data_IF_199129590927
#
_entry.id   IF_199129590927
#
_cell.length_a   1.000
_cell.length_b   1.000
_cell.length_c   1.000
_cell.angle_alpha   90.00
_cell.angle_beta   90.00
_cell.angle_gamma   90.00
#
_symmetry.space_group_name_H-M   'P 1'
#
loop_
_entity.id
_entity.type
_entity.pdbx_description
1 polymer ?
#
# COMPACT_ATOMS: atom_id res chain seq x y z
N UNK A 1 -19.74 61.94 -4.01
CA UNK A 1 -19.10 60.76 -3.02
C UNK A 1 -19.65 59.62 -3.32
N UNK A 2 -18.81 58.88 -3.32
CA UNK A 2 -18.70 57.80 -4.17
C UNK A 2 -18.94 56.48 -2.79
N UNK A 3 -20.47 55.77 -3.03
CA UNK A 3 -20.45 54.48 -2.48
C UNK A 3 -19.99 53.55 -3.28
N UNK A 4 -18.49 52.79 -2.61
CA UNK A 4 -18.17 51.43 -2.38
C UNK A 4 -18.87 50.59 -1.89
N UNK A 5 -19.78 49.73 -2.71
CA UNK A 5 -21.06 48.76 -1.56
C UNK A 5 -19.50 47.56 -1.97
N UNK A 6 -19.21 47.31 -0.85
CA UNK A 6 -18.23 46.20 -0.93
C UNK A 6 -18.52 44.91 -0.36
N UNK A 7 -18.55 43.81 -1.48
CA UNK A 7 -19.11 42.44 -2.16
C UNK A 7 -18.34 41.84 -1.19
N UNK A 8 -18.29 40.79 -0.16
CA UNK A 8 -17.40 40.29 0.73
C UNK A 8 -17.94 39.15 -0.31
N UNK A 9 -17.19 38.43 -1.09
CA UNK A 9 -17.62 36.86 -1.63
C UNK A 9 -16.71 36.53 -0.65
N UNK A 10 -17.51 35.49 0.02
CA UNK A 10 -16.50 34.21 0.86
C UNK A 10 -16.74 33.14 -0.17
N UNK A 11 -15.31 33.13 -0.68
CA UNK A 11 -15.36 31.90 -1.39
C UNK A 11 -15.26 30.41 -0.39
N UNK A 12 -15.89 29.77 -0.26
CA UNK A 12 -15.87 28.70 0.83
C UNK A 12 -14.67 27.51 -0.17
N UNK A 13 -13.70 27.22 -0.24
CA UNK A 13 -12.64 26.90 -0.84
C UNK A 13 -13.10 24.98 -0.56
N UNK A 14 -14.52 24.78 -1.32
CA UNK A 14 -14.30 23.17 -1.10
C UNK A 14 -13.28 22.36 -1.79
N UNK A 15 -12.13 22.62 -1.53
CA UNK A 15 -11.00 22.18 -1.83
C UNK A 15 -10.91 20.27 -1.62
N UNK A 16 -11.75 19.63 -2.62
CA UNK A 16 -11.11 18.23 -2.73
C UNK A 16 -9.97 18.95 -3.30
N UNK A 17 -8.92 19.01 -2.28
CA UNK A 17 -7.18 18.60 -2.25
C UNK A 17 -7.76 17.06 -2.02
N UNK A 18 -7.03 16.61 -3.77
CA UNK A 18 -7.00 15.08 -3.45
C UNK A 18 -5.50 15.04 -3.18
N UNK A 19 -5.47 14.45 -1.50
CA UNK A 19 -3.77 15.00 -1.39
C UNK A 19 -3.36 13.53 -1.92
N UNK A 20 -2.11 13.55 -2.84
CA UNK A 20 -1.19 12.47 -2.83
C UNK A 20 -0.43 13.05 -1.66
N UNK A 21 -0.52 11.53 -0.90
CA UNK A 21 0.30 11.50 0.13
C UNK A 21 1.88 11.61 -0.55
N UNK A 22 2.42 12.54 0.44
CA UNK A 22 4.26 12.37 0.54
C UNK A 22 4.53 10.82 0.79
N UNK A 23 6.09 11.43 0.14
CA UNK A 23 6.91 10.34 0.92
C UNK A 23 6.91 10.11 2.52
N UNK A 24 7.17 11.54 2.41
CA UNK A 24 7.47 11.76 4.23
C UNK A 24 6.37 11.50 5.25
N UNK A 25 4.99 11.36 4.66
CA UNK A 25 3.45 11.27 5.35
C UNK A 25 3.85 9.30 5.80
N UNK A 26 3.87 8.74 4.40
CA UNK A 26 3.88 7.16 4.33
C UNK A 26 5.22 6.84 5.31
N UNK A 27 6.41 7.51 5.17
CA UNK A 27 7.31 7.10 6.22
C UNK A 27 7.25 7.41 7.65
N UNK A 28 6.41 8.46 8.00
CA UNK A 28 6.38 8.52 9.43
C UNK A 28 5.15 7.88 9.62
N UNK A 29 4.36 7.73 9.04
CA UNK A 29 2.70 6.48 9.01
C UNK A 29 4.06 4.64 9.72
N UNK A 30 4.57 4.67 8.68
CA UNK A 30 5.39 3.48 8.74
C UNK A 30 5.72 3.21 9.92
N UNK A 31 6.89 4.77 10.34
CA UNK A 31 7.46 4.47 11.81
C UNK A 31 6.85 3.92 13.01
N UNK A 32 5.57 4.19 13.46
CA UNK A 32 4.44 4.61 14.17
C UNK A 32 4.26 2.99 14.07
N UNK A 33 3.89 2.44 12.74
CA UNK A 33 3.46 0.93 12.60
C UNK A 33 4.95 0.14 13.38
N UNK A 34 5.94 0.71 13.15
CA UNK A 34 6.93 0.08 13.69
C UNK A 34 7.46 -0.19 14.63
N UNK A 35 6.39 0.22 15.99
CA UNK A 35 6.69 0.70 17.08
C UNK A 35 5.97 -0.82 18.15
N UNK A 36 4.74 -1.35 17.58
CA UNK A 36 4.51 -2.08 17.62
C UNK A 36 5.11 -4.16 17.89
N UNK A 37 4.74 -4.43 18.44
CA UNK A 37 5.06 -5.76 19.08
C UNK A 37 4.63 -6.86 18.10
N UNK A 38 3.78 -6.97 17.76
CA UNK A 38 3.12 -7.92 17.06
C UNK A 38 2.44 -7.95 15.60
N UNK A 39 2.83 -8.26 14.07
CA UNK A 39 2.19 -8.23 12.98
C UNK A 39 1.21 -8.61 13.05
N UNK A 40 0.30 -9.49 14.04
CA UNK A 40 -1.19 -9.52 13.37
C UNK A 40 -2.08 -8.66 13.66
N UNK A 41 -1.17 -6.86 14.53
CA UNK A 41 -2.25 -6.38 14.86
C UNK A 41 -1.97 -5.18 14.09
N UNK A 42 -0.95 -5.00 13.19
CA UNK A 42 -0.30 -3.91 11.81
C UNK A 42 -1.63 -3.43 11.82
N UNK A 43 -2.88 -3.45 11.34
CA UNK A 43 -3.87 -3.23 10.56
C UNK A 43 -4.93 -2.41 11.75
N UNK A 44 -4.68 -2.56 13.45
CA UNK A 44 -5.23 -1.98 14.11
C UNK A 44 -4.57 -1.07 14.86
N UNK A 45 -3.65 -0.48 13.75
CA UNK A 45 -3.19 0.96 14.29
C UNK A 45 -3.90 2.00 14.17
N UNK A 46 -3.82 3.27 14.80
CA UNK A 46 -4.00 4.37 13.91
C UNK A 46 -3.41 4.67 12.55
N UNK A 47 -2.29 4.44 12.73
CA UNK A 47 -1.27 4.83 11.36
C UNK A 47 -1.45 3.75 10.25
N UNK A 48 -1.77 2.80 10.53
CA UNK A 48 -2.83 1.61 9.11
C UNK A 48 -3.82 1.90 8.71
N UNK A 49 -4.39 2.52 9.94
CA UNK A 49 -5.84 3.37 9.36
C UNK A 49 -5.84 4.55 8.41
N UNK A 50 -4.91 5.11 8.92
CA UNK A 50 -4.61 6.51 7.96
C UNK A 50 -4.36 5.81 6.60
N UNK A 51 -3.08 5.29 6.37
CA UNK A 51 -2.66 4.37 5.31
C UNK A 51 -3.81 3.83 4.33
N UNK A 52 -4.23 3.01 4.90
CA UNK A 52 -5.78 2.70 4.66
C UNK A 52 -7.03 3.51 3.80
N UNK A 53 -6.91 4.31 4.70
CA UNK A 53 -8.43 5.52 4.02
C UNK A 53 -7.45 6.40 2.43
N UNK A 54 -6.63 6.52 2.25
CA UNK A 54 -5.63 6.44 1.25
C UNK A 54 -5.86 5.64 0.29
N UNK A 55 -5.91 4.43 0.22
CA UNK A 55 -6.31 3.33 -0.71
C UNK A 55 -5.30 3.44 -1.90
N UNK A 56 -5.44 3.21 -2.77
CA UNK A 56 -4.51 2.59 -4.18
C UNK A 56 -3.76 4.11 -4.67
N UNK A 57 -3.97 5.22 -3.86
CA UNK A 57 -3.05 6.26 -4.47
C UNK A 57 -2.15 6.46 -3.50
N UNK A 58 -1.83 5.24 -2.37
CA UNK A 58 -0.32 4.89 -1.24
C UNK A 58 0.11 3.60 -2.64
N UNK A 59 0.19 3.41 -3.17
CA UNK A 59 0.58 1.94 -3.55
C UNK A 59 1.58 2.14 -3.98
N UNK A 60 2.03 3.11 -5.03
CA UNK A 60 3.47 3.58 -5.65
C UNK A 60 4.50 4.05 -4.66
N UNK A 61 3.72 5.00 -3.23
CA UNK A 61 4.67 5.62 -2.17
C UNK A 61 5.08 4.35 -1.63
N UNK A 62 4.01 3.35 -1.29
CA UNK A 62 4.77 2.30 -0.48
C UNK A 62 5.58 1.27 -1.11
N UNK A 63 5.40 1.35 -2.27
CA UNK A 63 6.71 0.52 -2.87
C UNK A 63 7.95 1.33 -2.73
N UNK A 64 8.07 2.14 -2.68
CA UNK A 64 9.40 3.11 -2.87
C UNK A 64 10.12 2.62 -1.55
N UNK A 65 9.36 1.83 -0.37
CA UNK A 65 10.03 1.41 0.94
C UNK A 65 10.20 0.00 0.96
N UNK A 66 9.56 -0.63 -0.05
CA UNK A 66 10.05 -2.34 -0.14
C UNK A 66 11.15 -2.74 0.54
N UNK A 67 12.57 -2.15 -0.36
CA UNK A 67 13.53 -2.36 -0.17
C UNK A 67 14.57 -1.37 1.03
N UNK A 68 13.60 -0.80 1.87
CA UNK A 68 13.83 -0.79 3.24
C UNK A 68 14.05 -1.61 4.14
N UNK A 69 15.41 -1.65 4.70
CA UNK A 69 15.93 -3.02 5.64
C UNK A 69 15.84 -2.51 7.14
N UNK A 70 15.52 -1.30 7.48
CA UNK A 70 15.76 -0.75 8.85
C UNK A 70 14.49 -2.15 9.69
N UNK A 71 15.39 -2.51 10.96
CA UNK A 71 14.98 -4.02 11.28
C UNK A 71 13.98 -2.72 12.62
N UNK A 72 12.35 -3.74 12.86
CA UNK A 72 11.62 -3.01 13.24
C UNK A 72 11.99 -3.98 15.07
N UNK A 73 10.58 -3.69 15.66
CA UNK A 73 10.12 -4.56 16.35
C UNK A 73 9.17 -5.33 16.67
N UNK A 74 8.40 -5.43 15.43
CA UNK A 74 7.32 -5.99 15.00
C UNK A 74 7.57 -7.15 14.50
N UNK A 75 7.43 -8.59 16.01
CA UNK A 75 7.66 -9.71 15.61
C UNK A 75 6.29 -10.31 14.86
N UNK A 76 7.35 -11.15 13.77
CA UNK A 76 6.32 -12.10 12.34
C UNK A 76 5.99 -13.61 12.86
N UNK A 77 5.48 -13.95 13.73
CA UNK A 77 5.34 -15.47 13.97
C UNK A 77 5.48 -16.07 12.69
N UNK A 78 4.58 -16.06 11.83
CA UNK A 78 4.95 -16.85 10.38
C UNK A 78 6.27 -16.67 9.90
N UNK A 79 7.10 -15.34 9.58
CA UNK A 79 8.70 -15.78 9.35
C UNK A 79 9.65 -16.24 10.84
N UNK A 80 9.04 -16.36 12.06
CA UNK A 80 9.40 -16.89 12.74
C UNK A 80 11.02 -15.64 13.14
N UNK A 81 11.07 -14.59 13.06
CA UNK A 81 11.71 -13.10 13.20
C UNK A 81 11.16 -11.86 13.16
N UNK A 82 11.33 -11.03 13.35
CA UNK A 82 11.57 -9.49 13.33
C UNK A 82 11.15 -8.89 12.15
N UNK A 83 10.37 -8.27 11.42
CA UNK A 83 9.87 -7.66 10.34
C UNK A 83 10.80 -6.50 9.77
N UNK A 84 11.25 -6.04 8.84
CA UNK A 84 12.07 -4.50 7.99
C UNK A 84 10.53 -3.44 7.92
N UNK A 85 10.76 -2.64 7.72
CA UNK A 85 10.09 -1.07 7.28
C UNK A 85 9.68 -1.63 6.19
N UNK A 86 10.36 -2.29 5.32
CA UNK A 86 10.00 -2.41 4.09
C UNK A 86 8.71 -3.53 3.73
N UNK A 87 8.64 -4.60 4.42
CA UNK A 87 8.46 -5.96 4.81
C UNK A 87 6.83 -5.26 5.43
N UNK A 88 6.70 -3.89 6.52
CA UNK A 88 5.44 -3.30 6.99
C UNK A 88 5.18 -2.23 5.78
N UNK A 89 5.50 -2.14 4.89
CA UNK A 89 5.44 -1.58 3.44
C UNK A 89 4.53 -2.59 2.87
N UNK A 90 4.78 -3.49 2.35
CA UNK A 90 4.79 -4.69 1.78
C UNK A 90 2.94 -5.18 1.99
N UNK A 91 3.31 -5.41 3.42
CA UNK A 91 2.12 -5.85 4.01
C UNK A 91 0.78 -4.82 4.37
N UNK A 92 1.21 -3.62 4.51
CA UNK A 92 -0.14 -2.70 3.95
C UNK A 92 -0.28 -2.32 2.83
N UNK A 93 1.00 -2.10 2.01
CA UNK A 93 0.66 -2.42 0.59
C UNK A 93 -0.63 -3.64 -0.03
N UNK A 94 -0.55 -4.53 0.91
CA UNK A 94 -1.67 -5.72 -0.17
C UNK A 94 -2.89 -5.82 0.97
N UNK A 95 -2.52 -5.02 2.01
CA UNK A 95 -4.14 -4.69 2.79
C UNK A 95 -5.12 -3.79 2.32
N UNK A 96 -4.53 -3.12 1.34
CA UNK A 96 -4.73 -1.95 0.34
C UNK A 96 -5.42 -2.40 -0.82
N UNK A 97 -4.60 -3.28 -1.74
CA UNK A 97 -5.06 -3.82 -2.14
C UNK A 97 -4.22 -5.45 -2.60
N UNK A 98 -5.11 -6.76 -2.52
CA UNK A 98 -4.61 -7.81 -2.27
C UNK A 98 -3.71 -8.50 -2.90
N UNK A 99 -2.08 -8.28 -3.15
CA UNK A 99 -1.32 -8.94 -3.95
C UNK A 99 -1.94 -10.23 -5.22
N UNK A 100 -1.22 -10.35 -6.84
CA UNK A 100 -1.36 -11.52 -7.28
C UNK A 100 -0.26 -12.28 -6.92
N UNK A 101 -0.13 -12.92 -5.62
CA UNK A 101 0.87 -13.46 -5.31
C UNK A 101 1.88 -14.13 -6.43
N UNK A 102 0.94 -15.01 -7.30
CA UNK A 102 1.26 -15.92 -8.11
C UNK A 102 2.29 -15.02 -9.55
N UNK A 103 1.42 -13.93 -9.88
CA UNK A 103 2.69 -13.12 -10.69
C UNK A 103 3.44 -12.86 -10.00
N UNK A 104 3.54 -12.07 -8.59
CA UNK A 104 4.73 -11.11 -8.64
C UNK A 104 5.90 -12.03 -7.79
N UNK A 105 5.72 -12.82 -6.75
CA UNK A 105 6.46 -13.95 -6.61
C UNK A 105 6.81 -15.53 -7.06
N UNK A 106 5.95 -15.33 -7.94
CA UNK A 106 6.41 -16.67 -8.80
C UNK A 106 5.48 -18.19 -7.92
N UNK A 107 5.02 -17.95 -6.68
CA UNK A 107 4.68 -18.91 -5.62
C UNK A 107 3.49 -19.12 -6.02
N UNK A 108 3.16 -20.48 -6.30
CA UNK A 108 1.60 -21.28 -6.24
C UNK A 108 1.30 -22.04 -5.16
N UNK A 109 0.99 -21.01 -4.32
CA UNK A 109 0.14 -21.66 -3.16
C UNK A 109 -0.95 -23.06 -3.38
N UNK A 110 -0.78 -24.18 -3.62
CA UNK A 110 -1.80 -24.89 -4.21
C UNK A 110 -2.50 -25.35 -3.17
N UNK A 111 -1.72 -25.61 -1.66
CA UNK A 111 -2.46 -25.87 -0.55
C UNK A 111 -3.71 -24.80 0.03
N UNK A 112 -3.62 -23.92 -0.11
CA UNK A 112 -4.43 -23.01 0.18
C UNK A 112 -4.01 -22.85 1.88
N UNK A 113 -2.84 -23.27 2.08
CA UNK A 113 -1.55 -23.21 3.14
C UNK A 113 -1.17 -21.78 3.68
N UNK A 114 -1.75 -21.03 4.94
CA UNK A 114 -0.97 -19.94 4.97
C UNK A 114 -1.17 -20.11 6.74
N UNK A 115 -0.41 -19.12 7.25
CA UNK A 115 -0.31 -18.92 8.73
C UNK A 115 -0.99 -18.66 9.22
N UNK A 116 -1.18 -19.59 10.23
CA UNK A 116 -2.49 -19.53 10.97
C UNK A 116 -2.63 -18.26 11.62
N UNK A 117 -4.04 -18.02 11.92
CA UNK A 117 -4.23 -17.11 12.67
C UNK A 117 -3.76 -15.77 12.28
N UNK A 118 -3.40 -15.48 10.60
CA UNK A 118 -2.33 -14.33 10.60
C UNK A 118 -3.66 -13.41 9.44
N UNK A 119 -3.74 -12.05 9.65
CA UNK A 119 -4.35 -11.17 8.97
C UNK A 119 -3.70 -11.11 7.67
N UNK A 120 -2.25 -10.96 7.71
CA UNK A 120 -1.37 -10.56 6.61
C UNK A 120 -1.32 -11.97 5.68
N UNK A 121 -1.99 -12.03 4.51
CA UNK A 121 -1.67 -13.63 4.26
C UNK A 121 0.11 -12.72 3.36
N UNK A 122 0.05 -12.40 2.67
CA UNK A 122 1.44 -11.58 2.04
C UNK A 122 2.63 -12.37 3.11
N UNK A 123 2.58 -12.19 4.11
CA UNK A 123 3.66 -12.55 4.94
C UNK A 123 4.06 -14.14 4.67
N UNK A 124 2.79 -15.42 4.45
CA UNK A 124 3.25 -16.74 3.51
C UNK A 124 4.56 -16.28 2.89
N UNK A 125 4.41 -15.11 1.98
CA UNK A 125 5.20 -14.89 0.94
C UNK A 125 6.47 -14.41 1.46
N UNK A 126 6.76 -13.44 2.04
CA UNK A 126 7.95 -12.89 2.82
C UNK A 126 9.52 -13.72 2.52
N UNK A 127 9.67 -14.60 2.71
CA UNK A 127 10.46 -15.84 2.69
C UNK A 127 10.73 -15.87 1.12
N UNK A 128 9.74 -15.79 0.39
CA UNK A 128 10.13 -16.08 -1.26
C UNK A 128 11.02 -14.77 -2.11
N UNK A 129 10.36 -13.67 -1.54
CA UNK A 129 10.44 -12.28 -1.52
C UNK A 129 11.63 -11.91 -1.46
N UNK A 130 12.20 -12.53 0.13
CA UNK A 130 13.56 -12.04 0.49
C UNK A 130 14.73 -12.89 -0.43
N UNK A 131 14.31 -13.75 -0.67
CA UNK A 131 14.62 -15.19 -1.50
C UNK A 131 15.47 -14.58 -3.12
N UNK A 132 13.80 -13.80 -3.74
CA UNK A 132 14.23 -13.64 -4.85
C UNK A 132 15.10 -11.83 -5.14
N UNK A 133 14.70 -11.35 -3.95
CA UNK A 133 15.40 -9.81 -3.68
C UNK A 133 14.21 -9.08 -3.70
N UNK A 134 14.02 -7.90 -2.67
CA UNK A 134 13.62 -7.60 -2.75
C UNK A 134 13.08 -6.03 -3.77
N UNK A 135 14.50 -6.17 -4.28
CA UNK A 135 14.37 -4.89 -5.64
C UNK A 135 13.76 -5.73 -7.03
N UNK A 136 13.99 -6.95 -6.72
CA UNK A 136 12.76 -7.85 -8.19
C UNK A 136 11.73 -7.22 -7.76
N UNK A 137 11.09 -8.04 -6.57
CA UNK A 137 10.01 -7.72 -6.02
C UNK A 137 9.22 -6.61 -6.54
N UNK A 138 9.84 -5.54 -6.20
CA UNK A 138 9.14 -4.31 -6.28
C UNK A 138 9.54 -3.99 -7.59
N UNK A 139 10.07 -3.68 -8.01
CA UNK A 139 9.96 -3.91 -9.77
C UNK A 139 8.77 -4.55 -10.45
N UNK A 140 8.54 -6.01 -10.04
CA UNK A 140 7.46 -6.49 -10.41
C UNK A 140 6.22 -6.23 -10.13
N UNK A 141 5.94 -5.87 -8.63
CA UNK A 141 5.22 -4.98 -7.95
C UNK A 141 4.63 -3.85 -8.74
N UNK A 142 5.71 -2.93 -8.94
CA UNK A 142 5.51 -1.82 -9.57
C UNK A 142 4.69 -2.17 -11.26
N UNK A 143 5.73 -2.80 -11.52
CA UNK A 143 5.13 -3.19 -13.43
C UNK A 143 3.90 -3.85 -13.19
N UNK A 144 3.47 -4.75 -12.37
CA UNK A 144 1.82 -4.88 -11.71
C UNK A 144 0.63 -3.73 -11.56
N UNK A 145 1.42 -3.14 -10.77
CA UNK A 145 0.39 -1.62 -10.55
C UNK A 145 -0.45 -1.05 -12.25
N UNK A 146 1.31 -0.78 -12.51
CA UNK A 146 0.45 0.14 -14.17
C UNK A 146 0.24 -0.88 -15.34
N UNK A 147 0.08 -2.38 -15.01
CA UNK A 147 -0.34 -3.40 -15.94
C UNK A 147 -2.00 -3.25 -16.09
N UNK A 148 -2.05 -3.99 -17.33
CA UNK A 148 -3.99 -3.96 -17.90
C UNK A 148 -4.52 -5.05 -17.07
N UNK A 149 -3.15 -5.79 -16.63
CA UNK A 149 -3.98 -7.48 -15.68
C UNK A 149 -4.95 -6.78 -14.70
N UNK A 150 -4.53 -5.62 -13.74
CA UNK A 150 -4.50 -5.25 -12.89
C UNK A 150 -6.01 -4.35 -12.82
N UNK A 151 -6.59 -4.27 -14.03
CA UNK A 151 -7.93 -3.59 -14.32
C UNK A 151 -9.36 -4.42 -13.92
N UNK A 152 -8.72 -6.02 -14.23
CA UNK A 152 -9.47 -7.03 -13.68
C UNK A 152 -9.10 -7.84 -11.99
N UNK A 153 -8.35 -7.28 -11.33
CA UNK A 153 -7.69 -8.30 -10.24
C UNK A 153 -8.35 -6.83 -8.85
N UNK A 154 -8.94 -7.88 -7.82
CA UNK A 154 -8.93 -8.95 -7.85
C UNK A 154 -10.00 -9.15 -7.97
N UNK A 155 -10.81 -8.51 -8.25
CA UNK A 155 -12.38 -8.53 -8.33
C UNK A 155 -12.60 -7.39 -10.14
N UNK A 156 -13.68 -7.94 -11.03
CA UNK A 156 -13.62 -6.62 -11.86
C UNK A 156 -13.86 -5.69 -11.89
N UNK A 157 -13.18 -4.68 -11.64
CA UNK A 157 -14.01 -3.78 -11.17
C UNK A 157 -14.45 -2.91 -12.54
N UNK A 158 -15.67 -2.66 -12.12
CA UNK A 158 -16.72 -1.55 -12.94
C UNK A 158 -16.69 0.08 -12.68
N UNK A 159 -17.61 1.06 -13.69
CA UNK A 159 -17.77 2.31 -13.05
C UNK A 159 -16.56 3.09 -13.30
N UNK A 160 -16.65 3.96 -12.40
CA UNK A 160 -15.69 5.09 -12.33
C UNK A 160 -14.46 4.68 -11.89
N UNK A 161 -14.36 3.74 -10.73
CA UNK A 161 -12.73 3.03 -10.22
C UNK A 161 -12.40 2.89 -11.75
N UNK A 162 -12.56 1.45 -12.40
CA UNK A 162 -11.89 1.31 -13.78
C UNK A 162 -11.27 2.32 -14.51
N UNK A 163 -12.25 3.41 -14.87
CA UNK A 163 -11.54 4.74 -15.46
C UNK A 163 -10.47 5.23 -15.17
N UNK A 164 -10.83 5.14 -14.03
CA UNK A 164 -9.26 5.70 -12.73
C UNK A 164 -8.08 5.54 -12.98
N UNK A 165 -7.97 4.20 -13.08
CA UNK A 165 -6.91 2.85 -13.10
C UNK A 165 -6.51 3.23 -14.38
N UNK A 166 -7.66 3.23 -15.30
CA UNK A 166 -7.29 3.02 -17.23
C UNK A 166 -6.40 4.80 -17.17
N UNK A 167 -6.72 5.39 -16.42
CA UNK A 167 -5.94 6.81 -16.28
C UNK A 167 -4.25 6.38 -15.69
N UNK A 168 -4.02 6.23 -15.19
CA UNK A 168 -2.96 5.97 -14.24
C UNK A 168 -2.36 5.11 -15.00
N UNK A 169 -2.54 3.63 -15.42
CA UNK A 169 -1.66 3.02 -16.54
C UNK A 169 -1.37 3.94 -17.43
N UNK A 170 -2.64 4.91 -18.12
CA UNK A 170 -1.55 5.48 -19.32
C UNK A 170 -0.98 6.52 -19.29
N UNK A 171 -1.07 7.35 -18.16
CA UNK A 171 -0.02 8.59 -17.40
C UNK A 171 1.23 7.82 -16.98
N UNK A 172 1.48 6.29 -16.63
CA UNK A 172 2.81 5.93 -16.87
C UNK A 172 3.51 5.26 -18.03
N UNK A 173 3.11 5.61 -18.74
CA UNK A 173 3.44 4.74 -20.45
C UNK A 173 3.38 5.96 -21.29
#
# INVERSE_FOLDING_TARGET
MAKTRLLIFFVVLSGNFSNSQSKPEIDSLLDGIARIENSKEITKTEQAEKILAFGESSLTILAEFFIDSTKTVVRSECQERNLTKGELAIIMADRIEIMPYATITGIQNCLLTYCENNPNIVEYYLWAIKRDGYDNFQKKYVDWIYSKDRLDWPIKLKGKARKERKKQIRNAN
#
